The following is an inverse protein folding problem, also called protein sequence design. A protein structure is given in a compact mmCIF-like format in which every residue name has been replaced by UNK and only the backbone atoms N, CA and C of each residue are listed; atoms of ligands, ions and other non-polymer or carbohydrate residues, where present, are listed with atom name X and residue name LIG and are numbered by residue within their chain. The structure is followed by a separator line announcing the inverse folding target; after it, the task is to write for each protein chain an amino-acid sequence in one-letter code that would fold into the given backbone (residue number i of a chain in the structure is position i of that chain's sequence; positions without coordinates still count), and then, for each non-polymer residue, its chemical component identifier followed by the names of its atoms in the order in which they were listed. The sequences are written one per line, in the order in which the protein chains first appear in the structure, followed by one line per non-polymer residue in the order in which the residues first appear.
data_IF_443359277417
#
_entry.id   IF_443359277417
#
_cell.length_a   1.000
_cell.length_b   1.000
_cell.length_c   1.000
_cell.angle_alpha   90.00
_cell.angle_beta   90.00
_cell.angle_gamma   90.00
#
_symmetry.space_group_name_H-M   'P 1'
#
loop_
_entity.id
_entity.type
_entity.pdbx_description
1 polymer ?
#
# COMPACT_ATOMS: atom_id res chain seq x y z
N UNK A 1 43.07 2.44 35.44
CA UNK A 1 42.45 3.05 34.21
C UNK A 1 42.42 2.15 32.51
N UNK A 2 43.33 0.99 32.94
CA UNK A 2 43.65 0.38 31.87
C UNK A 2 42.17 -1.17 31.35
N UNK A 3 41.83 -1.39 32.34
CA UNK A 3 40.58 -2.31 32.17
C UNK A 3 39.33 -1.29 31.73
N UNK A 4 38.99 -0.03 32.37
CA UNK A 4 38.08 0.46 31.47
C UNK A 4 38.28 0.43 30.07
N UNK A 5 39.08 0.85 29.41
CA UNK A 5 39.86 1.54 28.17
C UNK A 5 39.72 0.19 27.56
N UNK A 6 40.07 -0.96 27.92
CA UNK A 6 40.26 -2.71 27.36
C UNK A 6 38.92 -2.98 27.06
N UNK A 7 37.50 -3.08 28.16
CA UNK A 7 36.10 -2.86 27.92
C UNK A 7 35.96 -2.41 26.68
N UNK A 8 35.96 -0.68 26.77
CA UNK A 8 35.34 -0.09 25.49
C UNK A 8 35.99 -0.12 24.38
N UNK A 9 36.79 -1.02 24.41
CA UNK A 9 37.87 -0.69 23.11
C UNK A 9 37.26 -2.55 22.51
N UNK A 10 36.69 -3.60 23.33
CA UNK A 10 36.04 -4.74 23.20
C UNK A 10 34.66 -4.18 22.49
N UNK A 11 34.06 -3.12 23.75
CA UNK A 11 32.41 -2.78 23.10
C UNK A 11 32.48 -2.20 21.97
N UNK A 12 33.21 -1.33 21.33
CA UNK A 12 33.36 -0.82 20.20
C UNK A 12 33.52 -1.66 19.34
N UNK A 13 34.31 -2.38 19.15
CA UNK A 13 34.41 -4.00 18.44
C UNK A 13 33.83 -4.80 18.06
N UNK A 14 32.84 -4.97 19.10
CA UNK A 14 31.86 -5.39 18.80
C UNK A 14 30.24 -5.30 18.18
N UNK A 15 30.28 -3.39 18.56
CA UNK A 15 28.93 -2.87 17.64
C UNK A 15 29.50 -3.10 16.20
N UNK A 16 30.59 -2.91 15.81
CA UNK A 16 31.49 -2.58 14.67
C UNK A 16 30.79 -4.05 14.22
N UNK A 17 31.16 -5.55 14.28
CA UNK A 17 30.82 -6.71 13.91
C UNK A 17 29.53 -7.10 13.50
N UNK A 18 28.80 -7.10 14.98
CA UNK A 18 27.33 -7.44 14.80
C UNK A 18 26.75 -6.33 13.91
N UNK A 19 27.31 -5.04 12.94
CA UNK A 19 26.56 -4.37 12.04
C UNK A 19 27.51 -4.54 11.00
N UNK A 20 28.27 -5.35 10.83
CA UNK A 20 28.70 -6.09 9.62
C UNK A 20 27.24 -7.13 8.73
N UNK A 21 26.61 -7.95 9.64
CA UNK A 21 25.88 -8.92 9.48
C UNK A 21 24.55 -8.42 9.00
N UNK A 22 24.38 -8.64 7.80
CA UNK A 22 23.22 -8.28 6.64
C UNK A 22 21.50 -8.29 7.85
N UNK A 23 22.06 -9.67 8.42
CA UNK A 23 20.69 -9.30 9.04
C UNK A 23 20.44 -8.84 10.29
N UNK A 24 21.79 -7.97 10.66
CA UNK A 24 21.28 -7.05 11.92
C UNK A 24 21.25 -5.29 11.36
N UNK A 25 20.41 -4.72 12.66
CA UNK A 25 20.35 -3.59 12.49
C UNK A 25 21.60 -3.04 12.62
N UNK A 26 22.78 -2.00 11.98
CA UNK A 26 23.67 -1.18 11.99
C UNK A 26 23.43 -0.34 13.21
N UNK A 27 24.18 -0.88 14.21
CA UNK A 27 24.29 -0.23 15.67
C UNK A 27 25.29 1.01 15.65
N UNK A 28 26.07 1.07 14.37
CA UNK A 28 27.15 1.62 14.33
C UNK A 28 26.93 3.41 13.97
N UNK A 29 25.57 3.43 13.40
CA UNK A 29 24.74 4.59 12.99
C UNK A 29 23.49 4.60 13.70
N UNK A 30 23.72 6.01 13.97
CA UNK A 30 22.22 6.93 15.14
C UNK A 30 21.85 8.14 13.93
N UNK A 31 20.99 7.64 14.10
CA UNK A 31 19.76 8.82 13.48
C UNK A 31 19.35 9.77 14.76
N UNK A 32 19.65 10.98 14.59
CA UNK A 32 19.25 11.88 15.84
C UNK A 32 18.53 13.58 15.19
N UNK A 33 16.98 13.40 15.20
CA UNK A 33 16.24 14.43 14.56
C UNK A 33 15.76 15.58 15.77
N UNK A 34 16.05 16.40 16.17
CA UNK A 34 15.70 17.53 17.13
C UNK A 34 14.96 19.21 16.66
N UNK A 35 13.40 18.84 17.27
CA UNK A 35 12.64 20.28 17.13
C UNK A 35 13.60 21.01 16.85
N UNK A 36 13.84 22.21 16.57
CA UNK A 36 14.34 23.94 17.08
C UNK A 36 13.80 24.95 16.68
N UNK A 37 13.50 25.93 17.71
CA UNK A 37 12.98 27.16 17.25
C UNK A 37 13.11 27.81 15.62
N UNK A 38 12.08 28.46 15.39
CA UNK A 38 12.36 29.00 13.98
C UNK A 38 13.25 30.09 13.61
N UNK A 39 13.46 30.39 14.69
CA UNK A 39 13.85 32.08 14.56
C UNK A 39 15.83 31.27 15.25
N UNK A 40 15.85 30.37 15.36
CA UNK A 40 17.05 29.83 16.16
C UNK A 40 18.64 29.80 14.49
N UNK A 41 19.38 29.91 14.61
CA UNK A 41 20.50 30.03 13.83
C UNK A 41 21.19 28.46 13.57
N UNK A 42 20.83 28.09 12.30
CA UNK A 42 20.41 26.33 12.48
C UNK A 42 22.59 26.22 12.45
N UNK A 43 23.38 26.96 11.85
CA UNK A 43 24.77 26.85 11.94
C UNK A 43 25.23 26.51 13.68
N UNK A 44 24.67 27.56 14.18
CA UNK A 44 25.14 27.63 15.66
C UNK A 44 24.41 26.24 16.31
N UNK A 45 23.29 25.90 15.59
CA UNK A 45 22.95 24.62 16.66
C UNK A 45 23.42 23.64 16.43
N UNK A 46 23.83 23.46 14.76
CA UNK A 46 24.65 22.09 14.36
C UNK A 46 25.62 22.02 15.08
N UNK A 47 26.71 22.90 14.79
CA UNK A 47 27.77 22.85 15.94
C UNK A 47 27.77 22.70 17.51
N UNK A 48 26.41 22.93 18.21
CA UNK A 48 26.52 23.22 19.60
C UNK A 48 25.71 21.37 20.13
N UNK A 49 25.30 20.51 18.54
CA UNK A 49 24.77 19.80 18.42
C UNK A 49 25.90 18.55 18.16
N UNK A 50 26.58 18.92 17.54
CA UNK A 50 28.35 18.26 16.89
C UNK A 50 28.73 18.39 18.67
N UNK A 51 29.07 19.38 18.71
CA UNK A 51 29.88 19.49 19.95
C UNK A 51 29.71 18.79 21.21
N UNK A 52 28.31 18.50 21.41
CA UNK A 52 27.22 18.20 22.59
C UNK A 52 27.49 16.72 22.42
N UNK A 53 27.00 16.13 21.19
CA UNK A 53 27.20 14.55 20.68
C UNK A 53 28.79 14.32 20.63
N UNK A 54 29.53 14.64 20.15
CA UNK A 54 31.30 14.27 20.13
C UNK A 54 31.72 14.21 22.06
N UNK A 55 31.51 15.08 22.80
CA UNK A 55 31.23 14.95 23.80
C UNK A 55 31.29 13.84 24.61
N UNK A 56 29.60 13.53 24.45
CA UNK A 56 28.91 12.33 24.70
C UNK A 56 29.47 11.37 24.63
N UNK A 57 30.06 10.54 23.25
CA UNK A 57 30.78 10.00 22.86
C UNK A 57 32.20 9.99 23.47
N UNK A 58 33.29 10.93 23.39
CA UNK A 58 34.10 10.88 24.30
C UNK A 58 33.75 10.28 25.99
N UNK A 59 32.62 10.74 26.34
CA UNK A 59 32.66 9.90 28.00
C UNK A 59 32.20 8.50 27.72
N UNK A 60 31.60 8.43 26.91
CA UNK A 60 31.46 6.61 26.41
C UNK A 60 32.50 6.13 25.68
N UNK A 61 33.81 6.81 25.70
CA UNK A 61 35.05 6.58 24.66
C UNK A 61 35.08 5.93 23.86
N UNK A 62 34.18 6.43 22.85
CA UNK A 62 33.88 5.82 21.41
C UNK A 62 34.11 7.23 20.27
N UNK A 63 34.67 6.93 19.27
CA UNK A 63 34.94 8.30 18.40
C UNK A 63 33.77 8.35 17.53
N UNK A 64 33.11 9.38 17.59
CA UNK A 64 31.92 9.22 16.43
C UNK A 64 32.42 11.04 15.59
N UNK A 65 31.62 10.36 14.14
CA UNK A 65 31.64 11.28 13.27
C UNK A 65 30.05 11.91 13.32
N UNK A 66 30.68 13.44 13.51
CA UNK A 66 29.20 13.43 13.40
C UNK A 66 28.90 14.65 12.36
N UNK A 67 27.75 14.33 11.18
CA UNK A 67 27.79 14.85 10.18
C UNK A 67 26.39 15.45 10.71
N UNK A 68 26.20 16.72 10.08
CA UNK A 68 24.95 17.96 10.06
C UNK A 68 24.55 18.41 8.72
N UNK A 69 23.42 17.65 8.35
CA UNK A 69 22.60 17.99 6.70
C UNK A 69 22.01 19.26 7.14
N UNK A 70 23.04 20.64 6.77
CA UNK A 70 22.30 21.49 6.61
C UNK A 70 20.77 22.09 5.90
N UNK A 71 20.78 20.62 4.45
CA UNK A 71 18.94 20.47 3.89
C UNK A 71 18.16 19.86 4.35
N UNK A 72 18.64 19.65 5.60
CA UNK A 72 18.07 18.62 5.92
C UNK A 72 16.94 19.66 7.25
N UNK A 73 17.41 21.00 7.71
CA UNK A 73 16.49 21.24 8.18
C UNK A 73 14.92 21.60 7.56
N UNK A 74 13.63 20.97 8.53
CA UNK A 74 12.78 21.26 7.60
C UNK A 74 11.76 21.78 8.53
N UNK A 75 11.36 23.12 8.28
CA UNK A 75 10.41 23.99 8.15
C UNK A 75 8.60 23.19 7.80
N UNK A 76 7.47 23.84 9.09
CA UNK A 76 6.64 23.37 7.87
C UNK A 76 6.09 24.14 7.12
N UNK A 77 6.75 25.37 6.74
CA UNK A 77 5.85 26.26 5.37
C UNK A 77 6.80 25.97 4.33
N UNK A 78 7.68 25.10 4.35
CA UNK A 78 8.48 24.66 2.91
C UNK A 78 7.78 23.85 1.88
N UNK A 79 7.50 22.74 2.53
CA UNK A 79 6.70 22.29 1.54
C UNK A 79 5.45 22.77 0.43
N UNK A 80 5.88 23.57 -0.56
CA UNK A 80 4.83 24.35 -0.99
C UNK A 80 3.67 23.10 -1.57
N UNK A 81 2.74 22.81 -1.19
CA UNK A 81 1.65 21.74 -2.16
C UNK A 81 1.82 22.43 -3.54
N UNK A 82 1.69 21.14 -4.51
CA UNK A 82 1.58 21.72 -5.90
C UNK A 82 -0.44 21.96 -5.76
N UNK A 83 -0.86 23.14 -5.74
CA UNK A 83 -2.15 24.00 -5.42
C UNK A 83 -3.00 23.66 -5.99
N UNK A 84 -2.51 23.03 -7.79
CA UNK A 84 -3.62 22.67 -8.24
C UNK A 84 -3.94 21.34 -8.01
N UNK A 85 -3.58 20.28 -7.70
CA UNK A 85 -3.67 18.80 -7.06
C UNK A 85 -4.84 18.78 -6.05
N UNK A 86 -4.08 19.69 -4.99
CA UNK A 86 -4.62 19.63 -3.67
C UNK A 86 -6.18 20.39 -3.73
N UNK A 87 -6.36 21.08 -4.50
CA UNK A 87 -7.42 21.95 -5.14
C UNK A 87 -8.43 20.99 -5.84
N UNK A 88 -7.78 20.21 -6.81
CA UNK A 88 -8.53 19.18 -7.86
C UNK A 88 -8.99 18.19 -6.51
N UNK A 89 -7.85 17.26 -5.94
CA UNK A 89 -8.45 16.30 -4.77
C UNK A 89 -9.27 17.16 -3.86
N UNK A 90 -9.16 17.76 -3.41
CA UNK A 90 -10.07 18.65 -2.43
C UNK A 90 -11.66 18.93 -3.18
N UNK A 91 -11.68 18.82 -4.22
CA UNK A 91 -12.85 19.17 -5.46
C UNK A 91 -13.49 17.91 -5.50
N UNK A 92 -12.66 16.97 -6.07
CA UNK A 92 -13.06 15.63 -6.34
C UNK A 92 -13.83 15.16 -4.77
N UNK A 93 -12.86 15.36 -3.55
CA UNK A 93 -13.42 14.38 -2.04
C UNK A 93 -14.57 15.36 -2.19
N UNK A 94 -14.69 16.14 -2.21
CA UNK A 94 -16.06 17.41 -1.61
C UNK A 94 -17.50 16.87 -2.52
N UNK A 95 -17.05 16.68 -4.11
CA UNK A 95 -18.04 16.06 -4.82
C UNK A 95 -18.22 15.03 -4.35
N UNK A 96 -17.70 13.96 -4.22
CA UNK A 96 -18.36 12.63 -3.60
C UNK A 96 -19.19 12.78 -2.51
N UNK A 97 -18.77 13.75 -1.62
CA UNK A 97 -19.48 13.80 -0.03
C UNK A 97 -20.49 14.15 -0.29
N UNK A 98 -20.79 15.36 -0.79
CA UNK A 98 -21.95 16.01 -1.32
C UNK A 98 -23.06 15.03 -2.13
N UNK A 99 -22.33 14.18 -3.20
CA UNK A 99 -23.31 13.01 -3.71
C UNK A 99 -23.63 12.12 -2.74
N UNK A 100 -22.47 11.70 -1.83
CA UNK A 100 -23.10 10.54 -0.50
C UNK A 100 -23.76 11.58 0.17
N UNK A 101 -23.99 12.62 0.85
CA UNK A 101 -24.84 12.99 1.77
C UNK A 101 -26.22 13.12 0.76
N UNK A 102 -26.10 13.48 -0.10
CA UNK A 102 -27.66 13.94 -0.66
C UNK A 102 -28.22 12.54 -1.48
N UNK A 103 -27.50 11.49 -1.96
CA UNK A 103 -27.84 9.76 -1.86
C UNK A 103 -28.39 9.24 -0.69
N UNK A 104 -28.01 9.73 0.76
CA UNK A 104 -27.94 9.17 2.08
C UNK A 104 -29.20 9.67 2.54
N UNK A 105 -29.62 11.39 2.25
CA UNK A 105 -30.09 11.53 2.39
C UNK A 105 -31.63 11.41 1.94
N UNK A 106 -31.63 10.96 0.24
CA UNK A 106 -32.75 10.64 -0.32
C UNK A 106 -33.60 9.40 0.17
N UNK A 107 -32.51 8.61 0.36
CA UNK A 107 -32.44 7.04 0.98
C UNK A 107 -33.19 7.10 2.15
N UNK A 108 -32.55 7.72 2.84
CA UNK A 108 -33.22 7.88 4.22
C UNK A 108 -34.83 8.46 4.22
N UNK A 109 -34.82 9.68 3.16
CA UNK A 109 -36.27 10.10 3.06
C UNK A 109 -37.38 9.10 2.82
N UNK A 110 -37.05 8.22 1.96
CA UNK A 110 -37.67 7.09 1.23
C UNK A 110 -38.41 6.69 2.09
N UNK A 111 -37.31 5.53 2.72
CA UNK A 111 -37.61 4.49 3.88
C UNK A 111 -38.51 5.48 5.57
N UNK A 112 -38.54 6.89 5.35
CA UNK A 112 -39.40 7.48 6.42
C UNK A 112 -40.72 7.53 6.03
N UNK A 113 -40.53 7.73 4.68
CA UNK A 113 -42.05 7.91 4.10
C UNK A 113 -42.92 6.37 4.26
N UNK A 114 -42.45 5.46 4.40
CA UNK A 114 -42.82 3.69 4.03
C UNK A 114 -43.11 3.56 2.74
N UNK A 115 -42.47 4.28 2.05
CA UNK A 115 -43.05 4.47 0.45
C UNK A 115 -41.82 3.41 0.11
N UNK A 116 -42.07 1.69 0.33
CA UNK A 116 -41.30 1.14 -0.11
C UNK A 116 -41.42 0.96 -1.67
N UNK A 117 -41.33 1.89 -2.72
CA UNK A 117 -41.85 2.41 -3.85
C UNK A 117 -40.23 1.67 -4.87
N UNK A 118 -40.71 0.67 -5.75
CA UNK A 118 -39.78 -0.25 -6.32
C UNK A 118 -39.20 1.11 -6.81
N UNK A 119 -37.53 0.46 -7.42
CA UNK A 119 -36.86 1.81 -8.17
C UNK A 119 -37.13 1.76 -9.18
N UNK A 120 -37.81 2.50 -9.64
CA UNK A 120 -38.95 2.72 -11.26
C UNK A 120 -37.82 3.72 -12.37
N UNK A 121 -37.10 4.71 -11.69
CA UNK A 121 -36.20 5.15 -12.42
C UNK A 121 -34.83 5.21 -12.67
N UNK A 122 -33.92 5.30 -13.61
CA UNK A 122 -32.61 5.36 -13.61
C UNK A 122 -32.26 6.54 -12.82
N UNK A 123 -32.42 7.36 -12.26
CA UNK A 123 -32.04 8.31 -11.78
C UNK A 123 -31.88 8.03 -10.36
N UNK A 124 -33.14 7.50 -9.51
CA UNK A 124 -33.17 6.55 -8.18
C UNK A 124 -31.89 5.45 -8.37
N UNK A 125 -31.89 4.78 -9.33
CA UNK A 125 -30.94 4.03 -9.36
C UNK A 125 -29.54 4.75 -9.01
N UNK A 126 -29.07 5.14 -9.98
CA UNK A 126 -28.22 6.20 -9.12
C UNK A 126 -27.67 7.03 -8.29
N UNK A 127 -28.45 7.29 -7.67
CA UNK A 127 -28.56 8.46 -6.48
C UNK A 127 -28.32 6.91 -5.44
N UNK A 128 -29.02 6.12 -5.27
CA UNK A 128 -29.13 4.83 -4.33
C UNK A 128 -27.56 4.55 -4.63
N UNK A 129 -26.30 4.71 -5.45
CA UNK A 129 -25.50 4.13 -5.71
C UNK A 129 -24.39 4.93 -4.84
N UNK A 130 -24.80 6.10 -3.97
CA UNK A 130 -23.94 6.91 -3.30
C UNK A 130 -24.72 6.95 -1.67
N UNK A 131 -26.03 6.26 -1.57
CA UNK A 131 -26.56 6.29 -0.26
C UNK A 131 -25.64 5.09 0.56
N UNK A 132 -25.04 5.55 1.82
CA UNK A 132 -24.16 5.13 2.72
C UNK A 132 -25.43 3.50 3.46
N UNK A 133 -26.26 4.26 3.75
CA UNK A 133 -27.69 3.36 4.24
C UNK A 133 -27.60 1.95 3.33
N UNK A 134 -27.84 2.54 2.17
CA UNK A 134 -28.22 1.22 1.34
C UNK A 134 -26.99 0.38 1.20
N UNK A 135 -25.76 0.73 0.58
CA UNK A 135 -24.46 0.51 0.50
C UNK A 135 -23.87 -0.82 1.74
N UNK A 136 -24.27 0.26 2.96
CA UNK A 136 -23.84 -0.54 4.21
C UNK A 136 -24.94 -1.56 4.94
N UNK A 137 -26.04 -1.53 4.34
CA UNK A 137 -26.55 -2.84 4.48
C UNK A 137 -26.69 -4.11 3.34
N UNK A 138 -26.60 -3.94 2.25
CA UNK A 138 -25.33 -4.58 1.31
C UNK A 138 -23.91 -5.12 1.53
N UNK A 139 -23.41 -4.32 2.10
CA UNK A 139 -22.02 -4.62 2.46
C UNK A 139 -22.21 -5.46 4.07
N UNK A 140 -23.15 -5.49 4.41
CA UNK A 140 -23.53 -6.75 6.03
C UNK A 140 -24.11 -7.87 5.22
N UNK A 141 -24.87 -7.40 4.35
CA UNK A 141 -25.95 -8.45 3.53
C UNK A 141 -24.99 -10.02 3.26
N UNK A 142 -25.49 -10.89 4.33
CA UNK A 142 -25.12 -12.52 3.08
C UNK A 142 -25.63 -12.58 2.09
N UNK A 143 -24.66 -13.16 0.52
CA UNK A 143 -25.07 -12.74 -0.71
C UNK A 143 -25.89 -14.31 -0.52
N UNK A 144 -27.10 -14.74 -1.10
CA UNK A 144 -27.85 -16.06 -1.25
C UNK A 144 -28.19 -15.98 -2.41
N UNK A 145 -27.15 -15.84 -4.00
CA UNK A 145 -26.86 -15.97 -5.52
C UNK A 145 -26.17 -17.12 -5.14
N UNK A 146 -26.57 -18.52 -6.04
CA UNK A 146 -26.02 -19.75 -5.97
C UNK A 146 -24.75 -19.64 -6.46
N UNK A 147 -23.71 -18.61 -7.29
CA UNK A 147 -23.00 -18.68 -7.37
C UNK A 147 -22.22 -18.28 -6.35
N UNK A 148 -22.60 -17.31 -5.74
CA UNK A 148 -21.51 -16.60 -4.46
C UNK A 148 -21.69 -17.72 -3.41
N UNK A 149 -22.52 -18.46 -3.14
CA UNK A 149 -22.81 -19.84 -2.21
C UNK A 149 -22.22 -20.73 -2.40
N UNK A 150 -21.42 -21.23 -3.45
CA UNK A 150 -20.74 -22.19 -3.91
C UNK A 150 -19.32 -21.75 -3.26
N UNK A 151 -19.08 -20.77 -3.78
CA UNK A 151 -17.37 -20.27 -3.38
C UNK A 151 -17.28 -19.42 -1.96
N UNK A 152 -18.32 -18.99 -1.39
CA UNK A 152 -18.01 -18.43 0.13
C UNK A 152 -16.83 -18.61 1.25
N UNK A 153 -16.66 -19.87 0.84
CA UNK A 153 -15.47 -20.18 2.05
C UNK A 153 -14.23 -19.61 1.34
N UNK A 154 -13.65 -19.59 0.01
CA UNK A 154 -12.77 -19.49 -0.81
C UNK A 154 -12.67 -18.26 -0.69
N UNK A 155 -13.94 -17.55 -1.34
CA UNK A 155 -13.66 -15.65 -0.90
C UNK A 155 -13.47 -15.46 0.55
N UNK A 156 -14.15 -15.90 1.32
CA UNK A 156 -13.36 -15.86 2.78
C UNK A 156 -11.74 -15.62 2.97
N UNK A 157 -11.48 -17.36 2.53
CA UNK A 157 -10.50 -17.57 2.49
C UNK A 157 -9.11 -16.41 1.83
N UNK A 158 -9.42 -15.75 0.62
CA UNK A 158 -9.17 -15.11 -0.32
C UNK A 158 -8.61 -13.41 0.63
N UNK A 159 -10.10 -13.34 1.22
CA UNK A 159 -9.93 -12.01 1.99
C UNK A 159 -8.99 -12.10 3.26
N UNK A 160 -9.05 -13.35 4.05
CA UNK A 160 -7.90 -13.52 5.04
C UNK A 160 -6.38 -13.28 4.23
N UNK A 161 -6.02 -13.92 3.63
CA UNK A 161 -4.85 -14.25 2.44
C UNK A 161 -4.44 -12.72 2.61
N UNK A 162 -5.55 -11.72 1.84
CA UNK A 162 -5.03 -10.77 1.27
C UNK A 162 -4.58 -9.74 2.75
N UNK A 163 -5.55 -9.93 3.93
CA UNK A 163 -5.31 -8.98 5.24
C UNK A 163 -3.64 -9.60 5.36
N UNK A 164 -3.27 -11.18 5.29
CA UNK A 164 -1.92 -11.59 5.80
C UNK A 164 -1.05 -10.84 5.40
N UNK A 165 -1.24 -10.93 3.69
CA UNK A 165 -0.04 -10.15 2.97
C UNK A 165 0.52 -9.02 2.98
N UNK A 166 -0.35 -8.30 3.21
CA UNK A 166 -0.53 -6.44 3.57
C UNK A 166 0.45 -6.69 4.87
N UNK A 167 -0.12 -7.28 5.75
CA UNK A 167 0.73 -7.04 7.03
C UNK A 167 2.36 -6.92 7.32
N UNK A 168 3.19 -7.44 6.10
CA UNK A 168 4.38 -7.06 5.88
C UNK A 168 4.79 -5.67 5.65
N UNK A 169 3.64 -5.06 5.14
CA UNK A 169 4.37 -4.06 4.00
C UNK A 169 3.82 -2.85 5.30
N UNK A 170 3.31 -2.91 5.79
CA UNK A 170 2.59 -2.03 7.03
C UNK A 170 3.95 -1.88 8.06
N UNK A 171 4.61 -3.35 7.94
CA UNK A 171 5.50 -3.83 9.10
C UNK A 171 6.81 -3.15 8.47
N UNK A 172 7.15 -3.13 7.36
CA UNK A 172 8.55 -2.76 6.06
C UNK A 172 8.35 -1.25 6.90
N UNK A 173 7.19 -0.45 6.68
CA UNK A 173 7.19 0.86 6.58
C UNK A 173 7.14 1.56 7.87
N UNK A 174 7.15 0.26 9.08
CA UNK A 174 7.52 0.89 10.36
C UNK A 174 9.40 0.84 10.32
N UNK A 175 9.71 -0.07 10.15
CA UNK A 175 10.98 -0.32 10.20
C UNK A 175 11.78 0.30 9.50
N UNK A 176 11.43 0.87 8.07
CA UNK A 176 12.31 1.66 7.92
C UNK A 176 12.75 3.13 8.44
N UNK A 177 11.59 3.51 9.49
CA UNK A 177 11.76 4.59 10.74
C UNK A 177 12.80 4.28 11.72
N UNK A 178 12.81 5.17 12.59
CA UNK A 178 13.85 4.83 13.65
C UNK A 178 12.77 4.12 15.10
N UNK A 179 13.86 2.81 15.07
CA UNK A 179 13.21 1.58 16.23
C UNK A 179 13.91 2.15 17.00
N UNK A 180 13.22 2.06 18.61
CA UNK A 180 13.59 1.46 19.83
C UNK A 180 14.16 0.08 20.48
N UNK A 181 13.49 -0.89 19.60
CA UNK A 181 14.32 -2.16 19.76
C UNK A 181 14.37 -3.00 18.33
N UNK A 182 15.80 -2.48 17.90
CA UNK A 182 16.00 -3.42 16.82
C UNK A 182 16.71 -4.99 17.13
N UNK A 183 17.02 -5.44 18.46
CA UNK A 183 17.03 -6.67 18.81
C UNK A 183 15.90 -6.88 18.54
N UNK A 184 14.52 -6.82 19.24
CA UNK A 184 13.52 -7.73 18.78
C UNK A 184 13.55 -7.77 17.49
N UNK A 185 13.44 -6.75 16.81
CA UNK A 185 12.90 -6.90 14.95
C UNK A 185 13.73 -8.38 14.27
N UNK A 186 15.61 -8.15 14.85
CA UNK A 186 16.21 -9.07 14.56
C UNK A 186 16.10 -10.81 15.07
N UNK A 187 15.39 -10.55 16.32
CA UNK A 187 14.91 -11.97 16.96
C UNK A 187 13.02 -12.15 16.17
N UNK A 188 12.81 -11.58 15.81
CA UNK A 188 11.12 -11.67 15.24
C UNK A 188 11.28 -12.77 13.59
N UNK A 189 12.66 -12.26 13.50
CA UNK A 189 13.01 -13.28 11.76
C UNK A 189 13.47 -14.63 12.16
N UNK A 190 13.70 -15.33 13.63
CA UNK A 190 14.05 -16.16 13.67
C UNK A 190 13.06 -17.29 14.41
N UNK A 191 11.42 -15.94 14.79
CA UNK A 191 10.85 -17.12 15.05
C UNK A 191 9.54 -17.28 14.24
N UNK A 192 9.37 -18.65 13.89
CA UNK A 192 8.53 -19.20 13.01
C UNK A 192 7.38 -19.09 12.73
N UNK A 193 6.64 -17.93 13.66
CA UNK A 193 5.28 -17.57 13.24
C UNK A 193 5.56 -16.17 12.83
N UNK A 194 6.06 -15.27 13.22
CA UNK A 194 6.70 -13.99 12.64
C UNK A 194 7.29 -14.07 11.40
N UNK A 195 8.33 -15.03 11.06
CA UNK A 195 8.99 -15.42 9.77
C UNK A 195 8.25 -15.73 9.06
N UNK A 196 6.87 -16.41 9.22
CA UNK A 196 5.55 -16.71 8.57
C UNK A 196 4.94 -15.42 7.74
N UNK A 197 4.99 -14.97 8.63
CA UNK A 197 4.33 -13.40 8.42
C UNK A 197 4.94 -12.74 7.31
N UNK A 198 6.16 -12.39 7.73
CA UNK A 198 7.44 -11.94 6.90
C UNK A 198 7.26 -12.24 5.35
N UNK A 199 7.27 -13.61 5.20
CA UNK A 199 7.69 -14.05 3.85
C UNK A 199 6.15 -13.94 3.38
N UNK A 200 5.70 -13.05 2.75
CA UNK A 200 4.07 -12.89 1.89
C UNK A 200 4.31 -13.38 0.64
N UNK A 201 5.09 -14.20 0.34
CA UNK A 201 5.25 -14.41 -1.18
C UNK A 201 4.13 -15.83 -1.39
N UNK A 202 4.05 -16.80 -0.08
CA UNK A 202 3.38 -17.58 -0.22
C UNK A 202 1.87 -17.16 -0.33
N UNK A 203 1.47 -16.49 0.53
CA UNK A 203 0.27 -15.89 0.78
C UNK A 203 -0.46 -15.29 -0.50
N UNK A 204 0.77 -14.22 -1.47
CA UNK A 204 0.81 -13.75 -2.41
C UNK A 204 0.24 -14.59 -3.90
N UNK A 205 0.87 -16.09 -3.80
CA UNK A 205 0.99 -17.19 -4.71
C UNK A 205 -0.60 -17.70 -4.23
N UNK A 206 -1.08 -17.93 -3.20
CA UNK A 206 -2.33 -18.24 -2.91
C UNK A 206 -3.17 -17.35 -3.31
N UNK A 207 -3.49 -16.01 -3.17
CA UNK A 207 -4.11 -15.08 -3.46
C UNK A 207 -4.54 -15.38 -4.71
N UNK A 208 -3.27 -15.51 -5.90
CA UNK A 208 -3.11 -15.06 -7.29
C UNK A 208 -3.93 -16.68 -7.75
N UNK A 209 -3.21 -18.00 -7.23
CA UNK A 209 -4.09 -19.19 -7.36
C UNK A 209 -6.09 -18.97 -7.09
N UNK A 210 -6.02 -18.04 -6.27
CA UNK A 210 -7.78 -18.69 -5.87
C UNK A 210 -7.96 -17.56 -7.07
N UNK A 211 -7.25 -16.39 -7.17
CA UNK A 211 -8.02 -15.48 -8.38
C UNK A 211 -8.32 -16.23 -10.01
N UNK A 212 -6.78 -16.47 -10.32
CA UNK A 212 -7.31 -17.76 -11.48
C UNK A 212 -8.37 -18.81 -11.95
N UNK A 213 -8.15 -19.47 -10.62
CA UNK A 213 -9.15 -20.69 -10.38
C UNK A 213 -10.84 -20.07 -10.50
N UNK A 214 -11.16 -19.06 -10.09
CA UNK A 214 -12.01 -17.99 -9.81
C UNK A 214 -12.15 -17.84 -11.70
N UNK A 215 -11.70 -17.04 -11.95
CA UNK A 215 -11.93 -16.35 -13.39
C UNK A 215 -12.09 -17.57 -14.50
N UNK A 216 -10.94 -19.06 -14.26
CA UNK A 216 -11.07 -19.89 -15.08
C UNK A 216 -13.05 -20.60 -14.99
N UNK A 217 -13.63 -20.98 -13.94
CA UNK A 217 -14.57 -21.16 -13.48
C UNK A 217 -15.55 -20.24 -14.21
N UNK A 218 -15.37 -19.07 -13.77
CA UNK A 218 -16.66 -18.15 -14.56
C UNK A 218 -16.61 -18.28 -16.05
N UNK A 219 -15.02 -18.07 -16.48
CA UNK A 219 -15.19 -17.92 -18.12
C UNK A 219 -15.38 -19.00 -18.28
N UNK A 220 -15.55 -20.45 -17.67
CA UNK A 220 -16.32 -21.69 -18.78
C UNK A 220 -17.46 -22.28 -18.06
N UNK A 221 -18.40 -21.16 -17.36
CA UNK A 221 -19.88 -21.06 -17.40
C UNK A 221 -20.36 -20.00 -17.93
N UNK A 222 -19.11 -18.55 -18.48
CA UNK A 222 -19.84 -18.21 -19.46
C UNK A 222 -20.15 -18.39 -20.67
N UNK A 223 -19.00 -19.29 -21.25
CA UNK A 223 -18.31 -20.12 -22.37
C UNK A 223 -19.61 -21.26 -22.52
N UNK A 224 -20.47 -21.71 -21.77
CA UNK A 224 -21.22 -23.11 -21.83
C UNK A 224 -22.42 -22.77 -22.33
N UNK A 225 -22.66 -23.17 -23.57
CA UNK A 225 -23.76 -23.07 -24.60
C UNK A 225 -23.17 -21.97 -25.45
N UNK A 226 -21.97 -21.53 -25.52
CA UNK A 226 -21.27 -20.55 -26.98
C UNK A 226 -20.33 -21.04 -27.11
N UNK A 227 -20.06 -21.10 -28.42
CA UNK A 227 -19.55 -21.79 -29.31
C UNK A 227 -17.94 -21.22 -29.40
N UNK A 228 -17.98 -19.48 -29.51
CA UNK A 228 -16.72 -18.32 -30.06
C UNK A 228 -17.19 -17.36 -29.27
N UNK A 229 -15.63 -17.25 -28.37
CA UNK A 229 -14.91 -15.99 -27.32
C UNK A 229 -14.81 -14.76 -28.64
N UNK A 230 -15.31 -13.71 -28.92
CA UNK A 230 -15.38 -12.80 -29.79
C UNK A 230 -13.95 -11.96 -28.80
N UNK A 231 -13.36 -11.33 -29.90
CA UNK A 231 -12.15 -10.28 -29.43
C UNK A 231 -12.83 -8.90 -28.61
N UNK A 232 -14.36 -8.75 -29.40
CA UNK A 232 -15.13 -7.54 -28.62
C UNK A 232 -15.26 -7.90 -26.83
N UNK A 233 -15.30 -9.50 -26.71
CA UNK A 233 -15.45 -10.12 -25.25
C UNK A 233 -14.33 -9.66 -24.11
N UNK A 234 -13.24 -10.01 -25.23
CA UNK A 234 -11.69 -9.80 -24.32
C UNK A 234 -12.00 -8.38 -23.79
N UNK A 235 -12.32 -7.28 -24.66
CA UNK A 235 -11.92 -6.08 -24.63
C UNK A 235 -12.76 -5.62 -23.31
N UNK A 236 -14.38 -6.07 -23.50
CA UNK A 236 -15.42 -5.46 -22.46
C UNK A 236 -14.73 -6.35 -20.84
N UNK A 237 -14.37 -7.36 -20.63
CA UNK A 237 -14.18 -8.30 -19.31
C UNK A 237 -12.73 -7.21 -18.69
N UNK A 238 -11.85 -6.73 -19.74
CA UNK A 238 -10.29 -6.00 -19.04
C UNK A 238 -11.07 -4.66 -18.93
N UNK A 239 -12.09 -4.09 -19.62
CA UNK A 239 -12.01 -2.69 -19.26
C UNK A 239 -13.15 -2.80 -18.02
N UNK A 240 -13.99 -3.61 -17.60
CA UNK A 240 -14.72 -3.70 -16.97
C UNK A 240 -14.02 -4.22 -15.47
N UNK A 241 -12.95 -4.71 -15.66
CA UNK A 241 -11.96 -5.38 -14.10
C UNK A 241 -11.32 -3.97 -14.10
N UNK A 242 -11.13 -2.71 -14.74
CA UNK A 242 -9.90 -2.01 -14.81
C UNK A 242 -11.25 -0.86 -14.59
N UNK A 243 -12.23 -0.44 -15.07
CA UNK A 243 -13.59 0.87 -14.51
C UNK A 243 -14.02 0.21 -13.14
N UNK A 244 -13.81 -0.76 -12.35
CA UNK A 244 -13.97 -1.81 -10.75
C UNK A 244 -12.77 -1.63 -9.56
N UNK A 245 -11.63 -1.66 -10.47
CA UNK A 245 -10.25 -0.74 -9.35
C UNK A 245 -9.73 0.44 -9.74
N UNK A 246 -10.04 0.66 -11.30
CA UNK A 246 -9.55 2.04 -10.83
C UNK A 246 -9.69 3.44 -10.38
N UNK A 247 -10.84 3.41 -10.24
CA UNK A 247 -11.91 4.77 -9.02
C UNK A 247 -10.93 5.14 -7.87
N UNK A 248 -11.29 3.78 -7.52
CA UNK A 248 -10.89 3.92 -5.97
C UNK A 248 -8.98 4.00 -5.70
N UNK A 249 -8.55 3.49 -6.90
CA UNK A 249 -6.87 3.31 -7.11
C UNK A 249 -6.56 5.02 -6.94
N UNK A 250 -7.23 5.47 -8.14
CA UNK A 250 -7.36 6.58 -8.71
C UNK A 250 -7.33 7.74 -7.29
N UNK A 251 -8.26 7.44 -6.38
CA UNK A 251 -8.30 8.32 -5.10
C UNK A 251 -7.17 8.28 -4.59
N UNK A 252 -6.78 7.03 -3.91
CA UNK A 252 -5.75 6.82 -3.26
C UNK A 252 -4.54 7.34 -3.86
N UNK A 253 -4.08 7.91 -4.95
CA UNK A 253 -2.81 7.80 -5.91
C UNK A 253 -3.18 9.59 -5.64
N UNK A 254 -4.42 10.60 -5.75
CA UNK A 254 -4.83 11.51 -5.70
C UNK A 254 -4.47 11.96 -4.39
N UNK A 255 -4.87 11.28 -2.89
CA UNK A 255 -4.46 11.88 -1.53
C UNK A 255 -3.24 11.66 -1.28
N UNK A 256 -2.35 10.47 -1.79
CA UNK A 256 -1.00 10.41 -1.21
C UNK A 256 -0.28 11.60 -1.95
N UNK A 257 -0.37 11.99 -2.98
CA UNK A 257 -0.02 12.80 -4.34
C UNK A 257 0.03 14.36 -3.51
N UNK A 258 -1.28 14.88 -2.76
CA UNK A 258 -1.88 15.73 -2.50
C UNK A 258 -1.74 15.87 -0.51
N UNK A 259 -2.58 15.36 0.18
CA UNK A 259 -2.92 15.37 1.50
C UNK A 259 -2.18 14.81 2.37
N UNK A 260 -1.61 13.22 2.14
CA UNK A 260 -0.83 12.75 2.99
C UNK A 260 0.49 12.95 3.23
N UNK A 261 1.44 14.18 2.90
CA UNK A 261 2.20 14.80 3.40
C UNK A 261 1.80 15.73 4.69
N UNK A 262 0.60 15.82 4.83
CA UNK A 262 -0.03 16.76 6.03
C UNK A 262 -0.60 15.43 7.39
N UNK A 263 -0.61 14.63 6.64
CA UNK A 263 -1.31 13.68 7.95
C UNK A 263 -0.35 13.60 9.09
N UNK A 264 0.78 13.69 9.05
CA UNK A 264 2.20 13.65 10.21
C UNK A 264 3.11 15.03 10.06
N UNK A 265 3.57 15.17 11.60
CA UNK A 265 4.66 16.02 11.43
C UNK A 265 5.66 15.48 12.35
N UNK A 266 7.06 15.55 12.13
CA UNK A 266 8.27 15.21 12.84
C UNK A 266 9.39 15.69 12.28
N UNK A 267 10.74 15.13 12.79
CA UNK A 267 11.78 15.26 12.01
C UNK A 267 12.15 14.29 10.60
N UNK A 268 11.26 13.09 10.61
CA UNK A 268 11.71 12.25 9.61
C UNK A 268 10.61 12.09 8.66
N UNK A 269 9.62 12.70 8.95
CA UNK A 269 8.38 12.23 8.22
C UNK A 269 8.87 13.29 6.68
N UNK A 270 9.27 14.44 6.64
CA UNK A 270 9.36 14.21 5.15
C UNK A 270 10.58 13.57 3.88
N UNK A 271 11.04 13.14 5.43
CA UNK A 271 12.43 11.72 4.70
C UNK A 271 11.71 10.60 4.07
N UNK A 272 10.81 10.16 5.12
CA UNK A 272 10.14 9.27 4.75
C UNK A 272 8.65 9.41 3.89
N UNK A 273 8.06 10.07 3.87
CA UNK A 273 6.90 10.37 3.64
C UNK A 273 6.70 11.34 2.33
N UNK A 274 7.85 12.46 2.46
CA UNK A 274 8.10 13.30 1.71
C UNK A 274 8.53 13.00 0.34
N UNK A 275 9.32 11.86 0.58
CA UNK A 275 9.82 11.11 -0.60
C UNK A 275 8.90 10.53 -1.21
N UNK A 276 8.13 9.39 -0.28
CA UNK A 276 7.33 8.45 -1.23
C UNK A 276 6.23 9.54 -2.03
N UNK A 277 5.66 10.84 -1.10
CA UNK A 277 5.05 11.70 -1.97
C UNK A 277 5.50 12.48 -3.21
N UNK A 278 6.63 12.49 -3.61
CA UNK A 278 6.84 13.37 -4.53
C UNK A 278 7.80 12.30 -5.52
N UNK A 279 7.25 10.53 -5.29
CA UNK A 279 7.80 9.50 -6.39
C UNK A 279 6.37 9.51 -6.87
N UNK A 280 5.29 9.25 -6.13
CA UNK A 280 3.78 9.16 -6.66
C UNK A 280 3.77 11.14 -7.26
N UNK A 281 4.21 12.18 -7.50
CA UNK A 281 3.94 12.87 -8.42
C UNK A 281 4.72 12.86 -9.30
N UNK A 282 6.14 12.46 -9.32
CA UNK A 282 5.96 11.78 -10.66
C UNK A 282 6.25 10.84 -11.49
N UNK A 283 5.71 10.18 -10.32
CA UNK A 283 5.53 8.50 -11.59
C UNK A 283 3.62 7.96 -11.19
N UNK A 284 3.11 8.66 -10.41
CA UNK A 284 1.37 8.42 -10.17
C UNK A 284 0.71 7.69 -11.51
N UNK A 285 1.27 8.12 -12.66
CA UNK A 285 0.59 7.70 -13.69
C UNK A 285 0.77 5.72 -14.43
N UNK A 286 1.83 5.84 -13.94
CA UNK A 286 2.37 4.23 -14.30
C UNK A 286 1.25 3.52 -13.17
N UNK A 287 1.12 3.37 -11.96
CA UNK A 287 0.53 3.06 -11.11
C UNK A 287 -1.17 2.99 -11.47
N UNK A 288 -1.62 3.85 -12.70
CA UNK A 288 -3.12 4.01 -13.35
C UNK A 288 -3.07 3.45 -14.66
N UNK A 289 -1.90 2.68 -14.99
CA UNK A 289 -1.19 1.64 -16.09
C UNK A 289 -1.16 0.28 -16.16
N UNK A 290 -0.94 0.26 -14.14
CA UNK A 290 -0.63 -1.40 -13.34
C UNK A 290 0.52 -1.71 -14.21
N UNK A 291 1.71 -0.74 -14.42
CA UNK A 291 3.01 -1.28 -14.71
C UNK A 291 3.84 -0.52 -13.73
N UNK A 292 3.75 -0.09 -12.51
CA UNK A 292 4.37 0.34 -11.12
C UNK A 292 5.12 -0.90 -10.74
N UNK A 293 4.81 -2.80 -10.71
CA UNK A 293 6.04 -3.64 -10.55
C UNK A 293 7.10 -3.57 -11.08
N UNK A 294 7.41 -2.95 -12.85
CA UNK A 294 8.39 -3.42 -13.10
C UNK A 294 9.63 -1.94 -13.10
N UNK A 295 9.44 -0.63 -11.69
CA UNK A 295 10.55 -0.30 -11.66
C UNK A 295 10.81 -0.62 -10.24
N UNK A 296 12.52 -0.12 -10.22
CA UNK A 296 13.27 0.14 -8.85
C UNK A 296 12.31 0.73 -7.79
N UNK A 297 12.23 -0.19 -6.33
CA UNK A 297 11.71 0.46 -4.77
C UNK A 297 11.69 1.69 -5.02
N UNK A 298 12.72 2.54 -4.83
CA UNK A 298 13.00 3.57 -4.64
C UNK A 298 12.34 4.29 -6.02
N UNK A 299 11.60 4.35 -7.13
CA UNK A 299 11.15 5.59 -8.06
C UNK A 299 9.42 5.00 -7.89
N UNK A 300 9.23 3.50 -7.27
CA UNK A 300 8.18 3.74 -7.21
C UNK A 300 6.94 3.94 -6.35
N UNK A 301 5.50 4.54 -6.99
CA UNK A 301 4.74 5.48 -6.22
C UNK A 301 3.68 4.25 -5.58
N UNK A 302 4.18 4.33 -4.22
CA UNK A 302 3.38 3.57 -2.93
C UNK A 302 3.44 1.76 -3.39
N UNK A 303 4.75 1.41 -3.11
CA UNK A 303 5.18 0.38 -3.00
C UNK A 303 4.86 -0.94 -2.81
N UNK A 304 3.83 -1.01 -1.80
CA UNK A 304 2.67 -2.26 -1.51
C UNK A 304 1.77 -2.21 -2.34
N UNK A 305 1.53 -1.50 -3.40
CA UNK A 305 0.41 -1.84 -4.99
C UNK A 305 0.90 -2.16 -5.71
N UNK A 306 2.11 -2.82 -5.58
CA UNK A 306 2.68 -3.93 -6.70
C UNK A 306 2.06 -5.14 -7.06
N UNK A 307 1.07 -5.80 -5.96
CA UNK A 307 0.41 -6.77 -6.29
C UNK A 307 -0.79 -6.45 -7.00
N UNK A 308 -1.48 -5.06 -6.64
CA UNK A 308 -2.46 -4.73 -7.91
C UNK A 308 -2.15 -4.66 -9.21
N UNK A 309 -1.02 -4.29 -9.67
CA UNK A 309 -0.25 -4.33 -10.96
C UNK A 309 -0.36 -6.18 -11.79
N UNK A 310 0.15 -6.66 -10.71
CA UNK A 310 0.52 -7.79 -10.61
C UNK A 310 -0.65 -8.59 -11.26
N UNK A 311 -1.78 -8.38 -10.15
CA UNK A 311 -3.10 -9.20 -10.63
C UNK A 311 -3.94 -8.79 -11.56
N UNK A 312 -3.69 -7.44 -11.89
CA UNK A 312 -4.23 -7.25 -13.23
C UNK A 312 -3.61 -7.54 -14.20
N UNK A 313 -2.31 -8.02 -14.28
CA UNK A 313 -1.57 -8.49 -15.31
C UNK A 313 -1.30 -10.26 -15.76
N UNK A 314 -2.00 -10.80 -14.32
CA UNK A 314 -2.05 -12.09 -14.13
C UNK A 314 -3.51 -12.29 -14.94
N UNK A 315 -4.63 -11.05 -14.81
CA UNK A 315 -5.74 -11.31 -15.10
C UNK A 315 -5.71 -11.80 -16.76
N UNK A 316 -4.98 -10.34 -17.41
CA UNK A 316 -4.91 -10.85 -18.85
C UNK A 316 -4.17 -11.83 -19.54
N UNK A 317 -2.95 -12.50 -18.83
CA UNK A 317 -2.35 -13.28 -19.32
C UNK A 317 -3.49 -14.56 -19.35
N UNK A 318 -4.01 -14.78 -17.64
CA UNK A 318 -5.05 -15.94 -17.80
C UNK A 318 -6.19 -15.90 -19.16
N UNK A 319 -7.11 -15.26 -18.92
CA UNK A 319 -7.51 -14.62 -19.59
C UNK A 319 -7.34 -14.90 -21.20
N UNK A 320 -6.18 -14.81 -21.84
CA UNK A 320 -5.58 -14.88 -23.06
C UNK A 320 -5.26 -16.76 -23.45
N UNK A 321 -4.94 -17.30 -22.06
CA UNK A 321 -4.72 -18.62 -21.54
C UNK A 321 -6.29 -19.47 -21.64
N UNK A 322 -7.14 -19.38 -21.44
CA UNK A 322 -8.04 -18.97 -21.30
C UNK A 322 -9.03 -19.24 -22.60
N UNK A 323 -8.25 -18.76 -23.44
CA UNK A 323 -9.17 -18.29 -24.97
C UNK A 323 -8.40 -19.24 -25.81
N UNK A 324 -6.77 -19.52 -25.68
CA UNK A 324 -6.10 -20.36 -26.33
C UNK A 324 -6.39 -21.65 -26.21
N UNK A 325 -6.87 -21.98 -24.75
CA UNK A 325 -7.25 -23.51 -24.06
C UNK A 325 -8.84 -23.97 -25.20
N UNK A 326 -9.72 -22.96 -25.22
CA UNK A 326 -10.46 -22.85 -25.04
C UNK A 326 -11.19 -23.05 -26.97
N UNK A 327 -10.25 -22.37 -27.88
CA UNK A 327 -9.85 -22.29 -29.15
C UNK A 327 -9.08 -23.61 -29.92
N UNK A 328 -8.27 -24.46 -28.89
CA UNK A 328 -7.35 -25.08 -28.78
C UNK A 328 -7.85 -26.18 -28.02
N UNK A 329 -8.83 -26.81 -27.78
CA UNK A 329 -9.10 -27.85 -26.53
C UNK A 329 -8.55 -29.09 -26.77
N UNK A 330 -8.66 -29.54 -28.29
CA UNK A 330 -7.70 -30.72 -28.47
C UNK A 330 -6.31 -30.44 -28.11
N UNK A 331 -5.84 -29.48 -28.42
CA UNK A 331 -4.21 -29.50 -28.15
C UNK A 331 -3.90 -29.52 -26.59
N UNK A 332 -4.65 -28.87 -25.92
CA UNK A 332 -5.04 -29.38 -24.63
C UNK A 332 -5.17 -30.14 -23.78
N UNK A 333 -5.80 -31.27 -24.83
CA UNK A 333 -6.08 -32.59 -23.89
C UNK A 333 -4.52 -33.46 -24.22
N UNK A 334 -3.99 -33.25 -25.13
CA UNK A 334 -2.83 -33.91 -25.52
C UNK A 334 -1.51 -33.24 -24.76
N UNK A 335 -1.46 -32.61 -24.07
CA UNK A 335 -0.87 -31.82 -23.29
C UNK A 335 -1.18 -31.67 -21.86
N UNK A 336 -1.94 -32.06 -21.56
CA UNK A 336 -2.55 -32.37 -20.03
C UNK A 336 -2.53 -34.10 -19.40
N UNK A 337 -2.79 -34.80 -21.03
CA UNK A 337 -2.73 -36.68 -20.76
C UNK A 337 -1.15 -36.80 -20.48
#
# INVERSE_FOLDING_TARGET
MGEKKFKMQTFARKVMELSKHQNHFRRDVLYVGLCVPPQSAIPAISRGLEGSLRDAAKQLGVTAEVTTDEGACQMQQQQRPHRAVHLLTGFGIFVITVLVAYGTGYDAFRRLQKHEVPVETKRTRFLLCFSLIANFKKLCAISCSEAHSEFQAIQGFRTVTACIFMLPHVFMALVIGPIRNPEWVEKSYLNIFWASIYSSSVYLAVFFCISGFLLSYLFLREMDGRPVFKLSDFFVVVIQRYVRLTPVYAVVIAFVTSWYIHMGEGPMWNTLIGTEVEDCRRHWWINLLYFNNYFELEEMCMPPTWYVAADFQCHIVSLLLLILVWKHHWCAKSVLA
#
